data_IF_379136651857
#
_entry.id   IF_379136651857
#
_cell.length_a   1.000
_cell.length_b   1.000
_cell.length_c   1.000
_cell.angle_alpha   90.00
_cell.angle_beta   90.00
_cell.angle_gamma   90.00
#
_symmetry.space_group_name_H-M   'P 1'
#
loop_
_entity.id
_entity.type
_entity.pdbx_description
1 polymer ?
#
# COMPACT_ATOMS: atom_id res chain seq x y z
N UNK A 1 8.50 -3.11 -19.43
CA UNK A 1 9.27 -4.23 -18.93
C UNK A 1 9.46 -5.43 -19.71
N UNK A 2 8.41 -6.28 -20.20
CA UNK A 2 8.43 -7.29 -21.84
C UNK A 2 9.51 -7.19 -22.67
N UNK A 3 9.29 -6.28 -23.44
CA UNK A 3 10.20 -5.31 -24.78
C UNK A 3 11.64 -5.30 -23.95
N UNK A 4 12.20 -4.78 -23.21
CA UNK A 4 13.60 -5.13 -22.74
C UNK A 4 14.11 -6.59 -22.70
N UNK A 5 13.19 -7.33 -21.68
CA UNK A 5 12.87 -8.83 -21.53
C UNK A 5 13.19 -9.68 -22.93
N UNK A 6 12.62 -9.57 -23.79
CA UNK A 6 12.76 -9.33 -25.22
C UNK A 6 14.25 -9.19 -25.88
N UNK A 7 14.59 -7.96 -25.26
CA UNK A 7 16.27 -7.22 -26.66
C UNK A 7 17.31 -7.61 -25.99
N UNK A 8 17.21 -8.31 -24.67
CA UNK A 8 18.07 -8.82 -23.89
C UNK A 8 18.47 -10.09 -24.23
N UNK A 9 17.27 -11.04 -24.61
CA UNK A 9 17.55 -12.44 -24.46
C UNK A 9 17.59 -12.43 -23.31
N UNK A 10 16.90 -12.05 -22.13
CA UNK A 10 17.21 -12.68 -20.63
C UNK A 10 15.93 -14.09 -20.66
N UNK A 11 16.85 -14.60 -19.75
CA UNK A 11 16.31 -15.74 -19.16
C UNK A 11 15.48 -15.44 -17.94
N UNK A 12 16.02 -13.88 -17.18
CA UNK A 12 15.00 -13.35 -15.85
C UNK A 12 15.02 -11.61 -16.42
N UNK A 13 14.19 -11.08 -16.13
CA UNK A 13 14.15 -10.09 -15.62
C UNK A 13 13.35 -9.02 -14.51
N UNK A 14 13.88 -9.12 -13.58
CA UNK A 14 13.49 -7.94 -12.30
C UNK A 14 13.31 -6.93 -12.36
N UNK A 15 11.61 -6.23 -12.36
CA UNK A 15 11.31 -4.33 -12.13
C UNK A 15 12.20 -4.38 -10.48
N UNK A 16 12.74 -3.39 -10.85
CA UNK A 16 13.45 -2.25 -9.46
C UNK A 16 12.76 -1.16 -9.58
N UNK A 17 13.32 -0.42 -8.26
CA UNK A 17 13.09 1.04 -8.25
C UNK A 17 14.25 1.42 -7.57
N UNK A 18 14.65 2.39 -7.69
CA UNK A 18 15.67 3.11 -6.01
C UNK A 18 15.18 3.42 -5.18
N UNK A 19 15.66 2.70 -3.96
CA UNK A 19 14.95 3.44 -3.01
C UNK A 19 15.79 4.33 -1.91
N UNK A 20 15.49 5.02 -1.07
CA UNK A 20 15.90 5.67 0.22
C UNK A 20 17.18 4.34 0.89
N UNK A 21 18.51 4.60 0.99
CA UNK A 21 18.92 3.60 1.55
C UNK A 21 19.00 3.35 3.03
N UNK A 22 18.47 4.05 3.56
CA UNK A 22 17.78 3.81 4.71
C UNK A 22 16.86 2.85 4.47
N UNK A 23 15.93 2.79 3.73
CA UNK A 23 14.94 1.66 3.46
C UNK A 23 15.60 0.64 2.69
N UNK A 24 16.02 0.64 2.47
CA UNK A 24 16.48 -0.49 1.36
C UNK A 24 17.04 -1.80 2.01
N UNK A 25 17.30 -2.12 3.45
CA UNK A 25 17.66 -2.90 4.68
C UNK A 25 16.45 -4.09 4.27
N UNK A 26 15.26 -3.45 3.90
CA UNK A 26 13.63 -3.80 4.24
C UNK A 26 13.41 -4.50 2.82
N UNK A 27 14.11 -4.40 1.53
CA UNK A 27 14.05 -5.41 0.64
C UNK A 27 15.17 -6.02 -0.08
N UNK A 28 14.53 -7.22 -1.20
CA UNK A 28 15.49 -7.26 -1.65
C UNK A 28 16.66 -6.83 -2.67
N UNK A 29 17.68 -6.66 -2.65
CA UNK A 29 18.53 -5.90 -3.22
C UNK A 29 19.03 -6.34 -4.41
N UNK A 30 18.75 -6.22 -5.53
CA UNK A 30 19.57 -6.00 -7.31
C UNK A 30 20.80 -5.33 -7.09
N UNK A 31 22.10 -6.17 -7.03
CA UNK A 31 23.60 -5.33 -8.06
C UNK A 31 23.21 -5.37 -8.89
N UNK A 32 23.85 -4.85 -10.12
CA UNK A 32 24.14 -4.66 -11.17
C UNK A 32 25.19 -4.22 -11.74
N UNK A 33 25.97 -4.78 -12.71
CA UNK A 33 26.92 -4.04 -13.98
C UNK A 33 26.43 -3.07 -14.21
N UNK A 34 26.95 -1.90 -15.08
CA UNK A 34 27.00 -1.09 -16.06
C UNK A 34 26.00 -1.44 -16.92
N UNK A 35 25.45 -2.43 -17.06
CA UNK A 35 24.08 -2.86 -18.56
C UNK A 35 23.15 -3.33 -17.78
N UNK A 36 22.59 -2.79 -16.64
CA UNK A 36 21.70 -3.76 -15.62
C UNK A 36 21.86 -5.17 -15.69
N UNK A 37 22.83 -6.04 -15.94
CA UNK A 37 23.00 -7.22 -15.73
C UNK A 37 22.93 -7.23 -14.39
N UNK A 38 22.18 -8.54 -13.35
CA UNK A 38 22.58 -8.71 -12.34
C UNK A 38 23.57 -9.55 -12.13
N UNK A 39 24.54 -9.12 -10.98
CA UNK A 39 25.31 -10.06 -10.60
C UNK A 39 24.94 -10.75 -9.20
N UNK A 40 24.64 -9.78 -8.48
CA UNK A 40 24.14 -10.63 -7.04
C UNK A 40 22.76 -9.98 -6.93
N UNK A 41 22.15 -10.80 -5.72
CA UNK A 41 20.98 -10.55 -5.41
C UNK A 41 21.19 -10.99 -3.39
N UNK A 42 20.85 -9.45 -2.72
CA UNK A 42 20.73 -9.63 -1.67
C UNK A 42 19.43 -10.21 -0.82
N UNK A 43 19.01 -10.80 -0.62
CA UNK A 43 17.63 -10.62 -0.23
C UNK A 43 17.55 -10.02 1.58
N UNK A 44 16.88 -8.64 1.76
CA UNK A 44 16.87 -7.95 3.18
C UNK A 44 18.38 -8.04 3.81
N UNK A 45 19.47 -7.02 2.91
CA UNK A 45 20.59 -7.11 3.47
C UNK A 45 20.97 -6.24 4.99
N UNK A 46 21.76 -6.67 5.92
CA UNK A 46 21.70 -5.10 6.62
C UNK A 46 22.95 -3.73 6.41
N UNK A 47 23.80 -4.78 5.42
CA UNK A 47 24.77 -3.34 4.81
C UNK A 47 24.25 -3.43 3.12
N UNK A 48 23.39 -2.74 2.75
CA UNK A 48 23.02 -2.84 1.19
C UNK A 48 24.07 -2.15 0.45
N UNK A 49 24.30 -2.56 -0.33
CA UNK A 49 25.46 -2.10 -1.82
C UNK A 49 24.99 -1.28 -2.72
N UNK A 50 23.51 -1.60 -2.72
CA UNK A 50 22.78 -0.99 -4.33
C UNK A 50 21.61 -0.53 -3.27
N UNK A 51 20.95 0.35 -3.95
CA UNK A 51 19.75 0.71 -3.32
C UNK A 51 18.28 0.70 -4.57
N UNK A 52 18.99 -0.66 -5.63
CA UNK A 52 18.19 -0.63 -6.48
C UNK A 52 16.89 -1.93 -6.05
N UNK A 53 15.76 -1.90 -5.35
CA UNK A 53 15.17 -2.70 -4.78
C UNK A 53 14.17 -2.95 -5.80
N UNK A 54 13.67 -4.86 -5.70
CA UNK A 54 13.03 -5.15 -6.21
C UNK A 54 11.67 -5.17 -5.82
N UNK A 55 11.14 -4.81 -6.98
CA UNK A 55 9.03 -4.39 -6.59
C UNK A 55 8.82 -5.95 -6.72
N UNK A 56 9.01 -7.18 -6.79
CA UNK A 56 8.51 -8.46 -6.90
C UNK A 56 7.91 -8.76 -8.06
N UNK A 57 8.42 -7.80 -9.16
CA UNK A 57 7.60 -8.30 -10.64
C UNK A 57 8.92 -8.67 -11.08
N UNK A 58 8.58 -9.99 -11.73
CA UNK A 58 9.10 -10.62 -12.46
C UNK A 58 8.77 -10.86 -13.82
N UNK A 59 9.60 -10.85 -15.10
CA UNK A 59 9.55 -11.83 -16.58
C UNK A 59 10.61 -13.01 -16.88
N UNK A 60 9.73 -14.33 -16.87
CA UNK A 60 10.71 -15.32 -17.19
C UNK A 60 10.54 -15.97 -18.30
N UNK A 61 11.71 -16.54 -18.71
CA UNK A 61 11.88 -17.45 -19.99
C UNK A 61 10.45 -18.88 -19.69
N UNK A 62 9.91 -19.21 -20.12
CA UNK A 62 8.85 -20.45 -19.27
C UNK A 62 9.82 -21.50 -19.33
N UNK A 63 10.18 -22.15 -20.58
CA UNK A 63 11.03 -23.31 -20.30
C UNK A 63 12.36 -23.36 -19.11
N UNK A 64 13.10 -22.50 -19.20
CA UNK A 64 13.59 -22.06 -18.38
C UNK A 64 13.24 -22.29 -17.05
N UNK A 65 12.04 -21.69 -16.63
CA UNK A 65 11.63 -21.04 -15.30
C UNK A 65 10.79 -22.85 -14.46
N UNK A 66 10.20 -23.53 -15.29
CA UNK A 66 9.60 -24.53 -15.47
C UNK A 66 10.90 -25.72 -15.52
N UNK A 67 11.97 -25.50 -16.40
CA UNK A 67 13.12 -26.55 -15.95
C UNK A 67 13.47 -26.36 -14.55
N UNK A 68 13.81 -25.46 -13.83
CA UNK A 68 14.38 -25.20 -12.03
C UNK A 68 12.95 -25.42 -11.23
N UNK A 69 11.69 -24.92 -11.77
CA UNK A 69 10.67 -26.13 -10.50
C UNK A 69 10.74 -27.23 -10.49
N UNK A 70 10.42 -27.62 -11.93
CA UNK A 70 10.60 -29.73 -11.50
C UNK A 70 11.51 -30.26 -11.51
N UNK A 71 13.20 -29.73 -11.95
CA UNK A 71 13.69 -30.46 -12.05
C UNK A 71 15.21 -30.08 -11.38
N UNK A 72 14.70 -29.50 -10.37
CA UNK A 72 15.44 -28.86 -8.95
C UNK A 72 14.91 -29.34 -8.06
N UNK A 73 13.45 -29.47 -7.92
CA UNK A 73 12.72 -30.05 -6.38
C UNK A 73 12.76 -31.38 -6.44
N UNK A 74 13.51 -32.28 -8.16
CA UNK A 74 13.50 -33.36 -8.18
C UNK A 74 14.81 -33.78 -7.09
N UNK A 75 15.79 -32.69 -7.12
CA UNK A 75 16.92 -33.22 -6.64
C UNK A 75 16.84 -32.57 -5.13
N UNK A 76 15.91 -32.66 -4.45
CA UNK A 76 15.49 -32.19 -2.91
C UNK A 76 15.91 -30.80 -2.91
N UNK A 77 16.09 -29.79 -3.14
CA UNK A 77 16.36 -28.43 -3.68
C UNK A 77 14.70 -28.08 -3.44
N UNK A 78 14.96 -27.14 -2.06
CA UNK A 78 13.97 -26.29 -1.72
C UNK A 78 13.39 -24.82 -2.93
N UNK A 79 12.22 -24.83 -3.84
CA UNK A 79 11.88 -23.99 -4.86
C UNK A 79 11.06 -23.22 -4.27
N UNK A 80 10.58 -22.64 -3.18
CA UNK A 80 9.24 -22.46 -2.10
C UNK A 80 9.51 -20.70 -2.34
N UNK A 81 10.44 -20.00 -2.97
CA UNK A 81 10.31 -18.55 -2.66
C UNK A 81 11.35 -18.18 -4.07
N UNK A 82 11.07 -17.40 -4.33
CA UNK A 82 11.47 -16.50 -5.69
C UNK A 82 12.91 -15.97 -4.95
N UNK A 83 12.81 -14.91 -4.38
CA UNK A 83 14.28 -14.26 -3.78
C UNK A 83 14.88 -15.17 -3.14
N UNK A 84 14.50 -15.99 -2.24
CA UNK A 84 15.67 -16.98 -1.50
C UNK A 84 15.92 -18.39 -2.09
N UNK A 85 15.10 -18.99 -3.30
CA UNK A 85 15.32 -19.99 -3.42
C UNK A 85 16.00 -19.61 -5.54
N UNK A 86 14.46 -19.02 -6.24
CA UNK A 86 14.69 -19.52 -7.41
C UNK A 86 15.81 -18.10 -8.13
N UNK A 87 15.54 -16.80 -7.91
CA UNK A 87 16.64 -15.97 -8.41
C UNK A 87 18.09 -16.16 -8.01
N UNK A 88 18.66 -16.93 -7.08
CA UNK A 88 19.71 -16.92 -6.66
C UNK A 88 20.49 -18.03 -7.18
N UNK A 89 19.51 -19.24 -7.65
CA UNK A 89 19.76 -20.65 -8.52
C UNK A 89 19.82 -19.72 -10.03
N UNK A 90 19.20 -19.14 -10.89
CA UNK A 90 19.25 -18.20 -11.84
C UNK A 90 20.71 -17.49 -11.74
N UNK A 91 21.26 -17.13 -10.89
CA UNK A 91 22.74 -16.13 -11.08
C UNK A 91 23.46 -17.41 -11.06
N UNK A 92 23.36 -18.07 -9.64
CA UNK A 92 24.91 -19.38 -9.77
C UNK A 92 24.95 -20.40 -10.65
N UNK A 93 23.97 -20.26 -12.06
CA UNK A 93 23.53 -21.09 -13.23
C UNK A 93 23.97 -20.23 -14.21
N UNK A 94 24.69 -19.01 -14.00
CA UNK A 94 24.84 -17.90 -15.09
C UNK A 94 24.40 -17.42 -16.07
N UNK A 95 22.90 -17.80 -15.77
CA UNK A 95 21.42 -17.38 -16.48
C UNK A 95 21.26 -15.77 -16.84
N UNK A 96 21.02 -15.62 -17.65
CA UNK A 96 20.88 -13.91 -18.46
C UNK A 96 20.30 -13.15 -17.67
N UNK A 97 20.31 -12.89 -16.60
CA UNK A 97 19.26 -11.97 -15.45
C UNK A 97 19.37 -10.70 -15.96
N UNK A 98 18.87 -9.93 -15.36
CA UNK A 98 18.45 -8.40 -15.95
C UNK A 98 17.82 -6.86 -14.91
N UNK A 99 18.24 -6.26 -14.16
CA UNK A 99 17.28 -5.53 -14.00
C UNK A 99 16.57 -4.52 -14.69
N UNK A 100 15.52 -4.09 -14.64
CA UNK A 100 14.50 -3.03 -15.19
C UNK A 100 14.05 -2.01 -14.48
N UNK A 101 14.59 -1.03 -14.53
CA UNK A 101 14.49 -0.14 -13.60
C UNK A 101 13.35 1.09 -14.08
N UNK A 102 12.17 0.60 -13.00
CA UNK A 102 11.18 0.84 -13.20
C UNK A 102 10.74 2.53 -12.92
N UNK A 103 10.19 3.24 -14.00
CA UNK A 103 9.66 5.05 -13.45
C UNK A 103 8.61 5.12 -13.85
N UNK A 104 7.84 5.46 -12.44
CA UNK A 104 6.78 5.31 -11.96
C UNK A 104 6.86 5.73 -10.88
N UNK A 105 5.22 5.99 -10.27
CA UNK A 105 4.90 5.87 -8.53
C UNK A 105 4.96 4.20 -8.44
N UNK A 106 5.87 4.12 -7.45
CA UNK A 106 5.34 2.53 -6.50
C UNK A 106 5.55 3.25 -4.76
N UNK A 107 4.65 2.54 -4.49
CA UNK A 107 5.04 2.71 -2.49
C UNK A 107 4.95 1.29 -2.04
N UNK A 108 5.74 0.83 -0.93
CA UNK A 108 5.95 -0.49 0.16
C UNK A 108 4.65 -0.24 0.98
N UNK A 109 3.32 -0.19 1.13
CA UNK A 109 2.76 0.07 1.97
C UNK A 109 2.48 -0.85 3.33
N UNK A 110 3.81 -1.32 4.12
CA UNK A 110 3.93 -2.43 5.00
C UNK A 110 4.03 -1.85 6.27
N UNK A 111 3.82 -0.78 6.49
CA UNK A 111 3.57 -0.01 7.77
C UNK A 111 2.28 0.52 7.95
N UNK A 112 2.11 1.04 9.40
CA UNK A 112 0.93 2.10 9.22
C UNK A 112 1.05 3.27 8.63
N UNK A 113 2.33 4.21 8.99
CA UNK A 113 2.43 4.97 8.81
C UNK A 113 2.61 5.07 7.03
N UNK A 114 3.25 4.54 6.56
CA UNK A 114 3.09 4.34 5.05
C UNK A 114 1.83 4.71 4.23
N UNK A 115 1.04 3.06 5.37
CA UNK A 115 -0.78 3.15 4.59
C UNK A 115 -1.22 4.22 4.66
N UNK A 116 -1.04 5.07 5.96
CA UNK A 116 -1.51 6.45 6.09
C UNK A 116 -0.98 6.98 4.96
N UNK A 117 0.35 7.44 4.61
CA UNK A 117 1.01 8.21 4.11
C UNK A 117 0.56 8.12 2.23
N UNK A 118 0.44 6.65 2.00
CA UNK A 118 -0.26 6.46 0.79
C UNK A 118 -1.38 6.94 0.19
N UNK A 119 -2.33 6.48 1.46
CA UNK A 119 -3.65 7.35 1.22
C UNK A 119 -4.11 8.81 1.38
N UNK A 120 -2.89 9.51 2.05
CA UNK A 120 -3.40 11.01 2.26
C UNK A 120 -2.74 11.50 0.83
N UNK A 121 -1.52 10.87 0.45
CA UNK A 121 -1.17 11.76 -1.15
C UNK A 121 -2.27 11.51 -2.28
N UNK A 122 -3.28 11.20 -2.27
CA UNK A 122 -4.66 10.98 -2.98
C UNK A 122 -4.74 12.55 -2.87
N UNK A 123 -4.97 12.90 -1.85
CA UNK A 123 -5.79 14.62 -1.58
C UNK A 123 -4.67 15.45 -2.56
N UNK A 124 -3.69 15.00 -2.73
CA UNK A 124 -3.03 16.04 -3.77
C UNK A 124 -3.57 15.98 -4.95
N UNK A 125 -3.89 17.02 -5.67
CA UNK A 125 -4.94 16.68 -7.12
C UNK A 125 -3.55 16.61 -8.08
N UNK A 126 -2.17 17.31 -7.53
CA UNK A 126 -1.08 16.96 -8.13
C UNK A 126 -0.69 15.69 -8.82
N UNK A 127 -0.97 14.78 -7.23
CA UNK A 127 -0.31 13.66 -6.99
C UNK A 127 0.01 12.56 -8.36
N UNK A 128 1.45 11.69 -8.67
CA UNK A 128 1.78 10.85 -9.16
C UNK A 128 1.16 10.26 -10.13
N UNK A 129 0.51 9.70 -9.47
CA UNK A 129 -0.59 8.40 -9.26
C UNK A 129 -1.97 9.03 -9.15
N UNK A 130 -2.26 9.63 -10.53
CA UNK A 130 -3.54 10.37 -10.86
C UNK A 130 -4.60 9.78 -11.14
N UNK A 131 -5.51 9.67 -10.12
CA UNK A 131 -6.62 8.53 -10.15
C UNK A 131 -7.70 8.97 -11.34
N UNK A 132 -7.58 10.22 -11.53
CA UNK A 132 -8.27 10.67 -12.70
C UNK A 132 -8.14 10.06 -13.98
N UNK A 133 -6.75 9.47 -14.54
CA UNK A 133 -6.38 9.01 -15.43
C UNK A 133 -7.37 7.74 -16.07
N UNK A 134 -8.20 8.24 -17.13
CA UNK A 134 -8.93 7.72 -18.03
C UNK A 134 -8.14 6.81 -19.11
N UNK A 135 -6.94 6.74 -19.39
CA UNK A 135 -5.64 5.86 -20.03
C UNK A 135 -5.56 4.62 -19.65
N UNK A 136 -5.27 4.70 -17.92
CA UNK A 136 -4.95 3.81 -17.02
C UNK A 136 -5.69 3.35 -15.94
N UNK A 137 -6.88 2.88 -16.17
CA UNK A 137 -7.87 2.76 -15.23
C UNK A 137 -7.80 2.00 -14.12
N UNK A 138 -7.97 1.63 -13.16
CA UNK A 138 -8.00 0.95 -12.27
C UNK A 138 -9.52 0.39 -11.49
N UNK A 139 -9.81 -0.50 -12.28
CA UNK A 139 -10.69 -1.44 -11.77
C UNK A 139 -11.01 -1.62 -10.50
N UNK A 140 -12.43 -1.66 -9.46
CA UNK A 140 -12.34 -2.57 -8.28
C UNK A 140 -14.18 -2.29 -8.21
N UNK A 141 -14.43 -3.44 -6.99
CA UNK A 141 -15.48 -3.68 -6.84
C UNK A 141 -16.29 -2.62 -6.18
N UNK A 142 -16.99 -1.12 -7.17
CA UNK A 142 -17.97 -0.39 -6.83
C UNK A 142 -19.32 -0.51 -6.54
N UNK A 143 -19.85 -1.19 -5.09
CA UNK A 143 -21.45 -1.00 -4.58
C UNK A 143 -21.90 0.63 -5.03
N UNK A 144 -23.19 0.19 -5.22
CA UNK A 144 -24.14 1.21 -5.68
C UNK A 144 -24.42 1.62 -3.88
N UNK A 145 -24.16 3.02 -3.88
CA UNK A 145 -24.66 3.67 -2.91
C UNK A 145 -25.42 4.93 -3.03
N UNK A 146 -25.92 6.03 -2.74
CA UNK A 146 -27.21 6.93 -2.94
C UNK A 146 -25.43 8.01 -2.77
N UNK A 147 -25.87 9.15 -3.24
CA UNK A 147 -24.74 9.59 -3.01
C UNK A 147 -24.42 10.65 -1.71
N UNK A 148 -24.04 10.98 -1.34
CA UNK A 148 -23.15 11.64 -0.21
C UNK A 148 -24.53 12.95 0.47
N UNK A 149 -24.38 12.97 1.39
CA UNK A 149 -25.43 14.30 1.82
C UNK A 149 -24.25 14.94 3.36
N UNK A 150 -24.27 16.17 3.48
CA UNK A 150 -23.41 17.17 3.87
C UNK A 150 -25.12 18.13 4.37
N UNK A 151 -25.19 17.76 5.31
CA UNK A 151 -25.83 18.92 6.85
C UNK A 151 -25.48 19.92 6.82
N UNK A 152 -26.33 20.86 7.12
CA UNK A 152 -26.20 22.63 7.43
C UNK A 152 -24.92 22.84 8.20
N UNK A 153 -24.74 21.55 9.36
CA UNK A 153 -23.36 21.64 10.04
C UNK A 153 -21.96 21.44 9.55
N UNK A 154 -22.75 20.59 8.36
CA UNK A 154 -21.01 20.04 8.04
C UNK A 154 -19.82 21.08 7.63
N UNK A 155 -18.58 20.95 8.03
CA UNK A 155 -18.04 21.37 7.17
C UNK A 155 -16.59 20.72 6.26
N UNK A 156 -16.38 20.73 5.25
CA UNK A 156 -15.32 20.10 4.89
C UNK A 156 -14.35 20.74 3.77
N UNK A 157 -12.51 20.65 4.44
CA UNK A 157 -12.25 21.32 3.41
C UNK A 157 -10.64 20.21 3.07
N UNK A 158 -10.42 20.26 1.94
CA UNK A 158 -8.92 19.53 1.55
C UNK A 158 -9.29 17.97 1.59
N UNK A 159 -10.57 17.24 1.74
CA UNK A 159 -11.28 16.13 2.19
C UNK A 159 -11.96 15.28 0.67
N UNK A 160 -11.43 14.01 0.90
CA UNK A 160 -12.34 13.55 0.01
C UNK A 160 -13.37 12.65 0.59
N UNK A 161 -14.89 12.97 0.14
CA UNK A 161 -15.86 12.21 0.46
C UNK A 161 -16.53 11.35 -0.15
N UNK A 162 -16.83 10.11 -0.06
CA UNK A 162 -17.11 8.95 -0.91
C UNK A 162 -18.61 8.75 -1.07
N UNK A 163 -19.35 8.23 -1.91
CA UNK A 163 -20.94 7.76 -1.51
C UNK A 163 -21.48 7.34 -0.37
N UNK A 164 -22.49 7.47 -0.25
CA UNK A 164 -23.00 6.71 1.10
C UNK A 164 -22.73 7.81 2.81
N UNK A 165 -21.40 8.82 2.59
CA UNK A 165 -21.52 9.49 3.86
C UNK A 165 -22.55 10.04 4.04
N UNK A 166 -22.53 10.15 5.53
CA UNK A 166 -23.61 11.50 5.77
C UNK A 166 -22.64 12.14 7.02
N UNK A 167 -22.51 13.98 6.44
CA UNK A 167 -21.50 14.10 7.52
C UNK A 167 -22.34 15.43 8.02
N UNK A 168 -22.39 15.31 9.29
CA UNK A 168 -22.63 16.26 10.03
C UNK A 168 -21.57 17.21 10.72
N UNK A 169 -20.41 16.89 10.94
CA UNK A 169 -18.95 17.38 11.97
C UNK A 169 -18.32 18.11 10.76
N UNK A 170 -17.04 18.51 11.23
CA UNK A 170 -15.92 19.44 10.78
C UNK A 170 -15.08 18.21 10.38
N UNK A 171 -15.06 17.76 8.33
CA UNK A 171 -13.65 17.17 7.88
C UNK A 171 -12.35 17.96 7.10
N UNK A 172 -11.57 17.98 7.98
CA UNK A 172 -9.88 18.73 7.20
C UNK A 172 -8.86 17.86 6.81
N UNK A 173 -8.68 17.66 5.50
CA UNK A 173 -7.72 17.03 4.69
C UNK A 173 -7.60 15.55 5.40
N UNK A 174 -8.78 14.83 4.85
CA UNK A 174 -9.00 14.34 5.20
C UNK A 174 -9.54 12.96 4.17
N UNK A 175 -9.64 11.20 4.18
CA UNK A 175 -10.52 10.56 3.54
C UNK A 175 -11.68 10.11 4.28
N UNK A 176 -12.72 9.70 3.63
CA UNK A 176 -13.97 9.23 4.22
C UNK A 176 -14.50 8.00 2.86
N UNK A 177 -14.46 6.94 3.45
CA UNK A 177 -14.33 5.77 2.51
C UNK A 177 -15.95 5.58 2.42
N UNK A 178 -16.61 4.34 1.76
CA UNK A 178 -18.31 4.21 1.56
C UNK A 178 -18.83 4.43 2.99
N UNK A 179 -20.15 5.08 2.81
CA UNK A 179 -21.19 5.05 4.07
C UNK A 179 -20.15 5.05 5.19
N UNK A 180 -19.52 6.03 5.42
CA UNK A 180 -19.48 6.80 6.68
C UNK A 180 -20.14 7.19 7.31
N UNK A 181 -20.65 7.30 8.49
CA UNK A 181 -21.61 8.35 9.28
C UNK A 181 -20.68 9.46 10.21
N UNK A 182 -21.12 10.68 10.45
CA UNK A 182 -20.26 11.57 11.16
C UNK A 182 -21.49 12.23 11.77
N UNK A 183 -21.29 12.08 13.01
CA UNK A 183 -22.24 13.04 13.83
C UNK A 183 -21.72 14.52 14.44
N UNK A 184 -23.12 15.53 14.33
CA UNK A 184 -22.63 16.67 15.00
C UNK A 184 -21.50 17.00 16.15
N UNK A 185 -20.99 18.44 15.88
CA UNK A 185 -19.52 18.18 16.91
C UNK A 185 -18.43 17.50 16.74
N UNK A 186 -18.61 16.49 15.83
CA UNK A 186 -17.27 15.96 15.49
C UNK A 186 -16.40 16.40 14.46
N UNK A 187 -15.33 15.97 14.94
CA UNK A 187 -13.99 16.71 13.88
C UNK A 187 -13.14 15.73 13.55
N UNK A 188 -12.50 15.58 12.46
CA UNK A 188 -12.36 14.48 11.58
C UNK A 188 -10.57 15.56 11.13
N UNK A 189 -9.27 15.08 11.10
CA UNK A 189 -8.20 15.54 10.72
C UNK A 189 -7.53 14.63 10.22
N UNK A 190 -6.48 15.09 9.42
CA UNK A 190 -5.30 13.97 8.80
C UNK A 190 -5.68 12.59 8.92
N UNK A 191 -6.95 12.23 8.56
CA UNK A 191 -7.15 11.12 8.77
C UNK A 191 -7.93 10.29 8.08
N UNK A 192 -7.42 8.88 7.85
CA UNK A 192 -8.17 8.17 6.69
C UNK A 192 -9.18 7.11 7.54
N UNK A 193 -10.76 7.34 7.08
CA UNK A 193 -11.61 6.56 7.49
C UNK A 193 -12.04 5.60 6.69
N UNK A 194 -12.45 4.02 6.90
CA UNK A 194 -12.41 3.28 6.43
C UNK A 194 -14.30 2.73 6.06
N UNK A 195 -14.48 1.62 5.25
CA UNK A 195 -16.16 2.15 4.83
C UNK A 195 -16.97 1.48 5.80
N UNK A 196 -18.14 2.12 6.11
CA UNK A 196 -19.30 1.76 7.19
C UNK A 196 -18.79 2.32 8.60
N UNK A 197 -17.76 3.06 8.78
CA UNK A 197 -17.38 3.61 10.18
C UNK A 197 -18.78 4.74 10.68
N UNK A 198 -18.86 3.99 11.71
CA UNK A 198 -19.83 4.91 12.63
C UNK A 198 -19.07 5.86 13.36
N UNK A 199 -18.96 7.63 13.18
CA UNK A 199 -18.46 8.07 14.39
C UNK A 199 -20.20 8.76 15.29
N UNK A 200 -19.77 9.01 16.33
CA UNK A 200 -20.92 9.60 16.95
C UNK A 200 -20.85 11.30 17.23
N UNK A 201 -21.25 11.61 18.12
CA UNK A 201 -21.19 13.30 18.48
C UNK A 201 -20.30 13.40 19.41
N UNK A 202 -19.77 14.80 18.91
CA UNK A 202 -19.04 15.58 19.66
C UNK A 202 -17.15 14.66 20.17
N UNK A 203 -17.04 13.86 18.74
CA UNK A 203 -16.07 12.73 18.73
C UNK A 203 -15.10 13.69 18.08
N UNK A 204 -13.46 13.49 18.66
CA UNK A 204 -12.01 14.23 17.93
C UNK A 204 -11.37 12.88 17.30
N UNK A 205 -10.96 12.77 16.37
CA UNK A 205 -10.23 12.03 15.57
C UNK A 205 -9.09 12.94 14.75
N UNK A 206 -8.21 12.73 15.05
CA UNK A 206 -6.55 13.56 14.18
C UNK A 206 -5.44 12.01 14.44
N UNK A 207 -4.95 12.08 12.94
CA UNK A 207 -3.88 11.74 12.48
C UNK A 207 -4.31 9.93 12.93
N UNK A 208 -5.08 9.77 12.39
CA UNK A 208 -5.46 7.94 12.91
C UNK A 208 -6.44 7.31 11.17
N UNK A 209 -5.68 5.99 11.29
CA UNK A 209 -6.45 5.47 10.48
C UNK A 209 -8.17 4.41 11.23
N UNK A 210 -8.80 4.69 10.44
CA UNK A 210 -9.90 3.84 11.58
C UNK A 210 -10.72 2.97 10.45
N UNK A 211 -10.46 1.50 10.91
CA UNK A 211 -11.13 0.09 10.11
C UNK A 211 -12.35 -0.08 9.74
N UNK A 212 -12.79 -0.94 9.30
CA UNK A 212 -13.89 -0.64 8.29
C UNK A 212 -14.88 -1.73 9.63
N UNK A 213 -16.13 -0.80 9.48
CA UNK A 213 -17.09 -1.42 10.21
C UNK A 213 -17.16 -0.69 11.88
N UNK A 214 -15.85 0.12 12.16
CA UNK A 214 -15.71 0.59 13.46
C UNK A 214 -16.43 1.54 13.86
N UNK A 215 -17.04 1.63 15.32
CA UNK A 215 -18.09 2.63 15.93
C UNK A 215 -17.34 3.26 16.96
N UNK A 216 -17.41 4.38 16.52
CA UNK A 216 -16.74 5.42 17.69
C UNK A 216 -17.65 6.02 18.53
N UNK A 217 -17.77 6.31 20.01
CA UNK A 217 -19.09 6.71 20.76
C UNK A 217 -18.52 8.33 20.89
N UNK A 218 -20.05 8.74 21.35
CA UNK A 218 -20.06 9.88 21.08
C UNK A 218 -18.87 10.29 22.65
N UNK A 219 -18.41 11.59 22.75
CA UNK A 219 -17.10 12.15 23.27
C UNK A 219 -15.94 11.13 23.36
N UNK A 220 -15.54 10.28 22.50
CA UNK A 220 -14.44 9.82 22.36
C UNK A 220 -13.32 10.56 21.66
N UNK A 221 -12.17 9.90 21.87
CA UNK A 221 -11.02 10.45 21.73
C UNK A 221 -9.97 9.98 20.68
N UNK A 222 -10.08 9.50 19.58
CA UNK A 222 -9.18 8.94 18.93
C UNK A 222 -8.25 9.84 18.00
N UNK A 223 -6.41 10.15 19.20
CA UNK A 223 -5.37 11.11 18.94
C UNK A 223 -4.18 10.69 18.54
N UNK A 224 -3.93 10.44 17.36
CA UNK A 224 -2.32 10.25 16.93
C UNK A 224 -2.00 11.61 16.48
N UNK A 225 -0.27 11.65 16.12
CA UNK A 225 0.32 12.44 15.62
C UNK A 225 1.01 12.09 14.37
N UNK A 226 1.56 13.21 13.90
CA UNK A 226 2.70 12.80 12.87
C UNK A 226 3.95 11.77 12.94
N UNK A 227 4.04 10.68 12.22
CA UNK A 227 4.92 9.65 12.67
C UNK A 227 4.63 9.03 13.66
N UNK A 228 3.66 8.58 14.21
CA UNK A 228 3.10 7.87 15.32
C UNK A 228 1.29 7.81 14.88
N UNK A 229 0.88 7.54 13.83
CA UNK A 229 -1.07 7.05 14.09
C UNK A 229 -1.50 6.17 14.31
N UNK A 230 -2.41 6.92 15.53
CA UNK A 230 -3.62 5.72 15.65
C UNK A 230 -4.71 4.97 15.00
N UNK A 231 -5.00 3.50 15.48
CA UNK A 231 -5.26 2.24 14.92
C UNK A 231 -6.46 2.29 15.29
N UNK A 232 -7.47 2.42 14.95
CA UNK A 232 -8.95 1.45 15.53
C UNK A 232 -9.11 0.59 14.47
N UNK A 233 -9.17 -1.09 14.83
CA UNK A 233 -9.24 -2.17 14.32
C UNK A 233 -10.78 -2.04 13.72
N UNK A 234 -10.68 -3.57 12.84
CA UNK A 234 -11.82 -3.99 12.10
C UNK A 234 -13.27 -3.91 13.12
N UNK A 235 -14.37 -3.34 13.04
CA UNK A 235 -15.32 -3.75 13.64
C UNK A 235 -15.29 -2.82 15.19
N UNK A 236 -14.20 -2.86 16.01
CA UNK A 236 -13.92 -2.58 16.72
C UNK A 236 -14.99 -1.35 17.63
N UNK A 237 -15.42 -1.35 18.97
CA UNK A 237 -16.06 -0.14 19.21
C UNK A 237 -15.10 0.60 20.34
N UNK A 238 -15.09 2.41 20.33
CA UNK A 238 -14.29 2.96 20.94
C UNK A 238 -15.31 3.82 21.87
N UNK A 239 -15.36 3.72 23.21
CA UNK A 239 -16.18 4.79 24.08
C UNK A 239 -17.54 3.64 23.85
N UNK A 240 -18.02 4.27 24.74
CA UNK A 240 -19.59 4.11 25.00
C UNK A 240 -19.97 3.03 26.83
N UNK A 241 -21.00 3.60 26.98
CA UNK A 241 -21.16 2.40 28.44
C UNK A 241 -21.19 1.24 27.71
N UNK A 242 -19.85 -0.02 28.47
CA UNK A 242 -20.08 -1.33 28.13
C UNK A 242 -20.83 -1.37 29.20
N UNK A 243 -21.55 -2.45 28.40
CA UNK A 243 -22.97 -2.95 29.14
C UNK A 243 -22.28 -3.84 30.29
N UNK A 244 -22.43 -3.81 31.41
CA UNK A 244 -22.23 -4.66 32.90
C UNK A 244 -22.71 -5.78 32.88
N UNK A 245 -23.59 -6.14 32.19
CA UNK A 245 -24.02 -7.70 31.69
C UNK A 245 -23.97 -8.44 31.20
N UNK A 246 -23.15 -8.72 30.17
CA UNK A 246 -22.96 -10.34 29.67
C UNK A 246 -22.18 -11.15 30.63
#
# INVERSE_FOLDING_TARGET
MLDFHIAHKASLTVGVIPVPMEEAPRFGIMNTDQTNRIIEFDEKPKEPKSNLASMGIYIFNWQTLRKYLVEDQAKQREMEDFGKNVIPTYLENGENCFAYAFDGYWKDVGTIESLWEANMEFLDPDHSLNIRDEEWRIYSKNPVSPPQFLTETSNVTDSMIVDGCYVAGEISHSILSQNVRVGNGSVVRDSLIMANVTIGENVTIEHAIIGENAKIADNANVIGKNGEIEVVGYAEVIGGLKDEDE
#
